data_IF_372830650333
#
_entry.id   IF_372830650333
#
_cell.length_a   1.000
_cell.length_b   1.000
_cell.length_c   1.000
_cell.angle_alpha   90.00
_cell.angle_beta   90.00
_cell.angle_gamma   90.00
#
_symmetry.space_group_name_H-M   'P 1'
#
loop_
_entity.id
_entity.type
_entity.pdbx_description
1 polymer ?
#
# COMPACT_ATOMS: atom_id res chain seq x y z
N UNK A 1 -23.13 -14.14 45.39
CA UNK A 1 -23.74 -14.08 44.31
C UNK A 1 -23.31 -15.58 43.56
N UNK A 2 -24.55 -16.67 43.59
CA UNK A 2 -24.02 -18.00 42.82
C UNK A 2 -23.41 -18.22 41.64
N UNK A 3 -22.55 -18.42 41.17
CA UNK A 3 -22.84 -18.54 39.52
C UNK A 3 -23.28 -19.96 39.33
N UNK A 4 -24.81 -19.78 37.94
CA UNK A 4 -25.29 -20.50 37.80
C UNK A 4 -24.17 -21.81 36.46
N UNK A 5 -23.87 -22.46 36.98
CA UNK A 5 -22.86 -23.61 36.23
C UNK A 5 -23.84 -23.63 34.64
N UNK A 6 -23.33 -23.10 33.76
CA UNK A 6 -24.15 -23.69 32.13
C UNK A 6 -23.83 -25.15 32.32
N UNK A 7 -25.22 -25.69 31.70
CA UNK A 7 -25.00 -26.94 31.51
C UNK A 7 -24.53 -26.97 30.54
N UNK A 8 -23.53 -27.72 29.74
CA UNK A 8 -22.78 -27.56 28.13
C UNK A 8 -23.27 -28.83 27.40
N UNK A 9 -23.93 -28.80 26.71
CA UNK A 9 -24.63 -29.46 25.76
C UNK A 9 -23.04 -29.88 24.87
N UNK A 10 -22.53 -31.41 25.52
CA UNK A 10 -21.38 -31.63 24.85
C UNK A 10 -21.52 -31.70 23.37
N UNK A 11 -22.81 -32.57 22.83
CA UNK A 11 -23.10 -32.85 21.24
C UNK A 11 -23.13 -31.55 20.40
N UNK A 12 -24.12 -30.49 20.82
CA UNK A 12 -24.20 -29.41 20.19
C UNK A 12 -22.60 -28.49 19.89
N UNK A 13 -21.81 -28.46 20.86
CA UNK A 13 -20.99 -28.22 21.07
C UNK A 13 -19.48 -28.65 19.99
N UNK A 14 -19.67 -29.99 19.90
CA UNK A 14 -18.80 -30.90 19.01
C UNK A 14 -19.14 -30.67 17.74
N UNK A 15 -20.31 -30.46 17.61
CA UNK A 15 -20.59 -29.99 16.12
C UNK A 15 -20.34 -28.84 15.60
N UNK A 16 -20.62 -27.52 16.59
CA UNK A 16 -20.17 -26.37 16.19
C UNK A 16 -18.74 -26.43 15.78
N UNK A 17 -17.80 -27.01 16.96
CA UNK A 17 -16.39 -27.08 16.84
C UNK A 17 -15.98 -28.26 15.59
N UNK A 18 -16.28 -28.72 15.34
CA UNK A 18 -16.61 -29.92 13.89
C UNK A 18 -16.66 -28.93 12.49
N UNK A 19 -17.46 -27.90 12.60
CA UNK A 19 -17.71 -27.27 11.76
C UNK A 19 -17.03 -26.51 11.42
N UNK A 20 -16.10 -25.46 12.61
CA UNK A 20 -14.76 -24.55 12.60
C UNK A 20 -13.80 -25.80 12.39
N UNK A 21 -13.78 -26.51 12.46
CA UNK A 21 -12.50 -27.71 11.99
C UNK A 21 -12.64 -27.73 10.31
N UNK A 22 -13.52 -27.96 10.50
CA UNK A 22 -13.99 -28.25 8.78
C UNK A 22 -13.36 -26.81 7.82
N UNK A 23 -13.34 -26.69 8.18
CA UNK A 23 -13.70 -24.93 7.75
C UNK A 23 -11.95 -24.19 7.74
N UNK A 24 -11.38 -24.89 8.55
CA UNK A 24 -9.88 -24.42 9.07
C UNK A 24 -9.50 -25.31 8.19
N UNK A 25 -9.56 -26.66 8.56
CA UNK A 25 -8.37 -27.65 7.81
C UNK A 25 -8.58 -27.43 6.40
N UNK A 26 -9.41 -26.45 5.39
CA UNK A 26 -9.46 -26.28 4.39
C UNK A 26 -7.78 -25.17 3.82
N UNK A 27 -7.78 -24.50 5.29
CA UNK A 27 -6.29 -23.73 4.96
C UNK A 27 -5.39 -24.18 5.77
N UNK A 28 -5.22 -25.34 6.55
CA UNK A 28 -4.09 -25.79 7.03
C UNK A 28 -3.49 -26.51 6.17
N UNK A 29 -2.73 -26.00 5.19
CA UNK A 29 -1.54 -27.35 4.20
C UNK A 29 -0.07 -27.43 4.98
N UNK A 30 -0.19 -28.17 5.37
CA UNK A 30 1.68 -28.30 6.18
C UNK A 30 2.52 -28.52 4.95
N UNK A 31 3.24 -27.23 4.77
CA UNK A 31 3.94 -27.18 3.72
C UNK A 31 5.36 -28.33 3.52
N UNK A 32 5.83 -29.32 3.42
CA UNK A 32 6.60 -29.87 3.63
C UNK A 32 8.19 -28.89 2.75
N UNK A 33 8.16 -28.36 2.09
CA UNK A 33 8.70 -27.26 0.99
C UNK A 33 8.76 -26.04 0.97
N UNK A 34 9.69 -25.44 1.60
CA UNK A 34 9.13 -23.72 1.76
C UNK A 34 9.09 -23.36 0.55
N UNK A 35 7.45 -22.31 0.47
CA UNK A 35 7.07 -21.39 -0.60
C UNK A 35 6.49 -20.21 -0.72
N UNK A 36 7.26 -19.15 -0.99
CA UNK A 36 7.49 -18.08 -0.65
C UNK A 36 5.94 -17.10 -0.67
N UNK A 37 5.61 -16.69 0.71
CA UNK A 37 4.50 -16.01 0.80
C UNK A 37 4.50 -14.73 0.33
N UNK A 38 4.52 -14.11 -0.95
CA UNK A 38 4.19 -12.96 -1.35
C UNK A 38 3.65 -12.13 -1.18
N UNK A 39 2.53 -12.26 -0.37
CA UNK A 39 1.30 -11.50 0.41
C UNK A 39 1.84 -10.98 1.50
N UNK A 40 2.51 -11.71 2.59
CA UNK A 40 3.29 -11.43 3.61
C UNK A 40 3.76 -9.85 3.40
N UNK A 41 3.67 -9.20 4.35
CA UNK A 41 4.16 -7.95 4.76
C UNK A 41 5.68 -8.55 5.47
N UNK A 42 7.05 -8.10 4.79
CA UNK A 42 8.19 -8.71 5.46
C UNK A 42 8.69 -8.26 6.52
N UNK A 43 8.66 -8.83 7.68
CA UNK A 43 8.72 -8.54 9.22
C UNK A 43 9.50 -8.09 9.63
N UNK A 44 10.41 -7.32 8.77
CA UNK A 44 11.79 -6.16 9.61
C UNK A 44 11.45 -4.69 9.33
N UNK A 45 10.26 -4.24 10.10
CA UNK A 45 9.95 -2.79 9.91
C UNK A 45 10.44 -2.35 11.27
N UNK A 46 11.41 -3.25 11.90
CA UNK A 46 11.99 -2.85 13.42
C UNK A 46 13.48 -2.60 13.58
N UNK A 47 14.00 -1.53 13.69
CA UNK A 47 15.39 -1.11 13.54
C UNK A 47 16.30 -2.21 14.71
N UNK A 48 15.97 -2.88 14.99
CA UNK A 48 16.80 -3.62 15.99
C UNK A 48 16.86 -5.14 15.74
N UNK A 49 16.23 -5.19 14.41
CA UNK A 49 16.05 -6.69 13.47
C UNK A 49 17.12 -6.55 12.38
N UNK A 50 18.21 -5.85 12.23
CA UNK A 50 18.91 -5.89 11.48
C UNK A 50 19.97 -6.97 11.22
N UNK A 51 20.00 -7.29 12.46
CA UNK A 51 20.74 -9.16 12.28
C UNK A 51 20.07 -10.31 12.05
N UNK A 52 18.71 -10.18 11.75
CA UNK A 52 17.85 -10.83 10.77
C UNK A 52 17.76 -10.29 9.59
N UNK A 53 18.05 -9.71 9.23
CA UNK A 53 17.91 -9.21 7.69
C UNK A 53 19.52 -9.93 7.06
N UNK A 54 19.22 -11.05 6.46
CA UNK A 54 20.12 -11.66 5.40
C UNK A 54 20.40 -10.72 4.68
N UNK A 55 21.80 -10.84 4.16
CA UNK A 55 22.77 -9.89 3.43
C UNK A 55 22.29 -10.29 2.08
N UNK A 56 21.79 -9.00 1.25
CA UNK A 56 21.11 -9.03 -0.17
C UNK A 56 22.11 -10.05 -1.34
N UNK A 57 23.45 -10.06 -0.91
CA UNK A 57 24.35 -10.66 -1.81
C UNK A 57 23.87 -12.45 -1.62
N UNK A 58 22.88 -12.58 -0.35
CA UNK A 58 22.89 -14.18 -0.06
C UNK A 58 21.58 -14.42 -0.72
N UNK A 59 20.59 -13.66 -0.86
CA UNK A 59 18.51 -13.98 -1.31
C UNK A 59 19.61 -14.99 -2.40
N UNK A 60 18.33 -15.60 -2.79
CA UNK A 60 18.04 -16.82 -4.05
C UNK A 60 17.73 -15.58 -4.70
N UNK A 61 18.49 -15.35 -6.04
CA UNK A 61 17.77 -14.66 -6.93
C UNK A 61 16.57 -14.62 -7.32
N UNK A 62 16.41 -16.02 -7.45
CA UNK A 62 15.23 -16.89 -7.83
C UNK A 62 13.93 -16.33 -7.32
N UNK A 63 14.05 -16.16 -5.72
CA UNK A 63 12.83 -15.54 -4.94
C UNK A 63 12.50 -13.79 -5.32
N UNK A 64 14.29 -13.09 -5.39
CA UNK A 64 14.09 -11.60 -5.36
C UNK A 64 13.31 -11.47 -6.89
N UNK A 65 13.71 -12.52 -7.92
CA UNK A 65 12.81 -12.05 -9.30
C UNK A 65 11.61 -12.44 -9.49
N UNK A 66 10.82 -13.66 -8.47
CA UNK A 66 9.38 -13.41 -8.15
C UNK A 66 8.97 -12.89 -7.62
N UNK A 67 9.26 -11.98 -6.71
CA UNK A 67 9.30 -10.92 -5.59
C UNK A 67 8.96 -9.80 -6.46
N UNK A 68 9.49 -9.40 -7.06
CA UNK A 68 9.81 -8.48 -8.51
C UNK A 68 8.81 -8.58 -9.46
N UNK A 69 8.83 -9.65 -10.33
CA UNK A 69 7.47 -9.64 -10.92
C UNK A 69 6.50 -9.96 -9.91
N UNK A 70 5.69 -10.21 -8.93
CA UNK A 70 4.45 -9.81 -8.10
C UNK A 70 4.00 -8.88 -8.12
N UNK A 71 5.34 -7.74 -7.45
CA UNK A 71 5.27 -6.63 -7.17
C UNK A 71 4.72 -5.70 -8.01
N UNK A 72 5.51 -6.22 -9.35
CA UNK A 72 5.07 -4.91 -10.60
C UNK A 72 3.88 -5.19 -11.28
N UNK A 73 3.12 -6.70 -11.22
CA UNK A 73 1.53 -6.73 -11.72
C UNK A 73 0.57 -5.77 -11.06
N UNK A 74 -0.02 -5.29 -12.20
CA UNK A 74 -1.26 -4.65 -12.10
C UNK A 74 -2.48 -5.12 -11.89
N UNK A 75 -3.53 -4.41 -11.55
CA UNK A 75 -4.93 -5.45 -11.57
C UNK A 75 -4.84 -6.43 -12.96
N UNK A 76 -4.85 -5.61 -14.39
CA UNK A 76 -4.61 -6.68 -15.63
C UNK A 76 -3.98 -7.61 -15.39
N UNK A 77 -2.56 -7.83 -14.94
CA UNK A 77 -2.19 -8.98 -15.04
C UNK A 77 -2.52 -10.40 -14.18
N UNK A 78 -3.71 -9.88 -13.21
CA UNK A 78 -4.28 -10.74 -12.25
C UNK A 78 -5.70 -10.98 -12.41
N UNK A 79 -6.58 -10.77 -13.29
CA UNK A 79 -7.78 -10.81 -13.66
C UNK A 79 -7.57 -10.32 -15.16
N UNK A 80 -9.03 -11.13 -15.50
CA UNK A 80 -9.11 -10.37 -16.96
C UNK A 80 -10.68 -9.29 -17.03
N UNK A 81 -11.03 -9.22 -16.19
CA UNK A 81 -11.98 -8.56 -15.65
C UNK A 81 -11.90 -7.94 -14.67
N UNK A 82 -11.94 -6.02 -14.38
CA UNK A 82 -12.24 -5.35 -12.86
C UNK A 82 -12.65 -6.02 -11.66
N UNK A 83 -12.05 -6.75 -11.12
CA UNK A 83 -12.43 -6.89 -9.92
C UNK A 83 -13.54 -6.27 -8.90
N UNK A 84 -13.18 -4.63 -8.75
CA UNK A 84 -13.86 -3.49 -8.57
C UNK A 84 -14.08 -2.59 -9.20
N UNK A 85 -15.42 -1.91 -8.84
CA UNK A 85 -15.46 -0.06 -9.21
C UNK A 85 -14.88 0.54 -9.52
N UNK A 86 -14.07 0.88 -8.66
CA UNK A 86 -12.83 1.71 -8.84
C UNK A 86 -11.52 1.37 -9.79
N UNK A 87 -11.19 0.01 -10.10
CA UNK A 87 -10.61 -0.94 -11.20
C UNK A 87 -11.18 -0.55 -12.50
N UNK A 88 -12.81 -0.73 -12.21
CA UNK A 88 -13.48 0.00 -13.85
C UNK A 88 -13.45 0.77 -14.91
N UNK A 89 -12.95 2.09 -13.71
CA UNK A 89 -12.65 3.41 -14.63
C UNK A 89 -11.39 3.15 -15.15
N UNK A 90 -10.61 2.92 -14.79
CA UNK A 90 -9.00 2.46 -16.07
C UNK A 90 -9.07 1.45 -16.37
N UNK A 91 -9.78 0.32 -16.52
CA UNK A 91 -9.87 -1.06 -17.38
C UNK A 91 -9.95 -0.81 -18.76
N UNK A 92 -11.38 -0.53 -18.96
CA UNK A 92 -11.40 0.31 -20.48
C UNK A 92 -10.87 1.28 -21.32
N UNK A 93 -10.41 1.07 -22.18
CA UNK A 93 -8.68 2.37 -22.65
C UNK A 93 -9.49 2.94 -22.94
N UNK A 94 -11.30 3.01 -23.30
CA UNK A 94 -11.93 3.65 -24.41
C UNK A 94 -13.35 3.78 -23.60
N UNK A 95 -13.75 4.61 -23.09
CA UNK A 95 -15.21 4.82 -22.06
C UNK A 95 -15.95 5.47 -23.08
N UNK A 96 -15.64 6.70 -23.46
CA UNK A 96 -15.51 7.54 -24.82
C UNK A 96 -14.51 8.35 -25.33
N UNK A 97 -13.75 8.47 -26.24
CA UNK A 97 -13.17 8.86 -27.21
C UNK A 97 -13.08 10.35 -26.37
N UNK A 98 -12.36 10.78 -25.30
CA UNK A 98 -12.34 12.20 -24.79
C UNK A 98 -11.38 13.04 -25.84
N UNK A 99 -11.94 13.95 -26.56
CA UNK A 99 -10.93 14.51 -27.33
C UNK A 99 -10.67 15.87 -26.05
N UNK A 100 -9.08 14.95 -25.84
CA UNK A 100 -8.44 15.82 -24.83
C UNK A 100 -8.22 17.26 -25.24
N UNK A 101 -7.93 17.67 -26.49
CA UNK A 101 -7.69 18.79 -27.39
C UNK A 101 -8.52 19.51 -28.21
N UNK A 102 -9.94 19.24 -27.86
CA UNK A 102 -10.92 20.37 -28.46
C UNK A 102 -11.01 21.25 -27.93
N UNK A 103 -10.32 22.29 -28.92
CA UNK A 103 -10.42 23.98 -28.21
C UNK A 103 -11.91 24.42 -27.86
N UNK A 104 -12.61 24.15 -28.10
CA UNK A 104 -13.84 24.23 -27.76
C UNK A 104 -14.16 23.93 -26.19
N UNK A 105 -12.98 22.99 -25.67
CA UNK A 105 -13.45 22.18 -23.72
C UNK A 105 -11.99 22.42 -23.27
N UNK A 106 -10.89 22.59 -23.96
CA UNK A 106 -9.58 22.93 -24.10
C UNK A 106 -9.12 24.09 -23.32
N UNK A 107 -9.33 24.51 -22.26
CA UNK A 107 -9.07 25.49 -21.22
C UNK A 107 -7.79 25.41 -20.45
N UNK A 108 -6.29 24.84 -21.17
CA UNK A 108 -5.70 25.34 -20.13
C UNK A 108 -5.40 26.15 -19.63
N UNK A 109 -5.08 26.41 -18.33
CA UNK A 109 -4.69 27.80 -16.93
C UNK A 109 -3.50 28.09 -17.65
N UNK A 110 -3.38 28.84 -18.28
CA UNK A 110 -1.97 29.40 -18.55
C UNK A 110 -1.29 30.28 -17.05
N UNK A 111 0.31 29.94 -16.90
CA UNK A 111 0.49 30.62 -16.08
C UNK A 111 1.10 32.50 -15.97
N UNK A 112 0.38 33.50 -15.19
CA UNK A 112 0.84 34.36 -15.43
C UNK A 112 2.07 34.93 -15.57
N UNK A 113 2.65 36.19 -16.21
CA UNK A 113 4.13 36.38 -15.75
C UNK A 113 4.25 36.42 -14.57
N UNK A 114 3.48 36.93 -13.31
CA UNK A 114 3.41 37.41 -12.07
C UNK A 114 3.47 35.56 -11.58
N UNK A 115 2.61 35.03 -11.81
CA UNK A 115 3.29 33.38 -11.31
C UNK A 115 3.75 33.01 -11.75
N UNK A 116 4.43 33.09 -12.80
CA UNK A 116 6.17 32.60 -13.21
C UNK A 116 7.03 32.59 -12.41
N UNK A 117 6.98 34.60 -12.27
CA UNK A 117 8.45 35.00 -11.65
C UNK A 117 7.92 34.69 -9.87
N UNK A 118 6.75 34.58 -9.17
CA UNK A 118 7.02 33.72 -8.23
C UNK A 118 7.05 32.58 -7.57
N UNK A 119 7.01 31.56 -8.64
CA UNK A 119 8.07 30.23 -8.80
C UNK A 119 9.46 30.63 -8.76
N UNK A 120 9.72 31.07 -10.01
CA UNK A 120 11.22 31.68 -9.67
C UNK A 120 11.46 31.76 -8.66
N UNK A 121 10.89 32.43 -8.02
CA UNK A 121 11.82 33.10 -7.01
C UNK A 121 11.46 32.12 -5.68
N UNK A 122 10.13 31.22 -5.60
CA UNK A 122 10.37 30.22 -4.57
C UNK A 122 10.98 29.40 -5.12
N UNK A 123 11.37 28.81 -6.25
CA UNK A 123 12.17 27.96 -6.35
C UNK A 123 14.11 28.38 -6.06
N UNK A 124 14.28 28.97 -6.57
CA UNK A 124 15.47 30.08 -6.47
C UNK A 124 16.10 30.45 -4.78
N UNK A 125 14.97 30.27 -3.96
CA UNK A 125 15.00 30.61 -2.45
C UNK A 125 15.14 29.67 -1.94
N UNK A 126 15.14 28.12 -2.46
CA UNK A 126 14.78 26.83 -1.78
C UNK A 126 16.40 26.76 -1.80
N UNK A 127 17.24 26.81 -1.98
CA UNK A 127 18.87 27.07 -2.48
C UNK A 127 19.49 27.62 -1.63
N UNK A 128 18.49 28.78 -1.29
CA UNK A 128 19.18 30.25 -0.19
C UNK A 128 19.13 29.24 1.30
N UNK A 129 20.17 29.44 2.02
CA UNK A 129 20.11 29.43 3.85
C UNK A 129 19.28 30.63 4.20
N UNK A 130 18.01 30.11 5.17
CA UNK A 130 17.01 30.94 5.48
C UNK A 130 17.71 31.30 6.59
N UNK A 131 17.38 32.49 6.37
CA UNK A 131 18.26 33.61 7.63
C UNK A 131 18.02 32.87 9.33
N UNK A 132 18.56 33.32 10.04
CA UNK A 132 18.82 32.69 11.42
C UNK A 132 17.49 32.99 12.14
N UNK A 133 16.39 32.48 12.91
CA UNK A 133 15.39 32.89 13.82
C UNK A 133 15.73 34.24 14.30
N UNK A 134 14.62 35.05 14.32
CA UNK A 134 14.66 36.45 15.32
C UNK A 134 15.27 36.27 16.90
N UNK A 135 16.28 36.68 17.16
CA UNK A 135 17.18 36.56 18.41
C UNK A 135 16.61 37.46 19.20
N UNK A 136 16.13 39.22 18.62
CA UNK A 136 15.67 39.79 19.13
C UNK A 136 14.17 39.56 21.12
N UNK A 137 14.48 39.75 21.92
CA UNK A 137 13.33 40.07 22.35
C UNK A 137 12.23 41.07 22.02
N UNK A 138 11.23 40.78 21.38
CA UNK A 138 10.36 41.70 20.10
C UNK A 138 9.77 42.72 21.01
N UNK A 139 9.95 43.22 22.25
CA UNK A 139 9.29 44.31 22.89
C UNK A 139 10.47 44.48 24.20
N UNK A 140 10.93 45.75 23.90
CA UNK A 140 11.91 46.22 24.90
C UNK A 140 10.91 47.03 25.36
N UNK A 141 10.81 47.54 26.88
CA UNK A 141 10.25 48.55 27.57
C UNK A 141 11.56 49.55 27.79
#
# INVERSE_FOLDING_TARGET
MAQEKRKVDLGTDYLAWKKVYEREKRFFYIRTKFVPNLKAECITGKSYAKHDVMCKEKADQNFVKMIKEQSTKGPRDQSEHPTTENQRYGWYPELQPVQKFDPRLYHAHQKSHITWLAEQILLGTRDMPKPPPFTGIPFKT
#
